data_IF_010394566427
#
_entry.id   IF_010394566427
#
_cell.length_a   1.000
_cell.length_b   1.000
_cell.length_c   1.000
_cell.angle_alpha   90.00
_cell.angle_beta   90.00
_cell.angle_gamma   90.00
#
_symmetry.space_group_name_H-M   'P 1'
#
loop_
_entity.id
_entity.type
_entity.pdbx_description
1 polymer ?
#
# COMPACT_ATOMS: atom_id res chain seq x y z
N UNK A 1 7.32 -18.81 -3.66
CA UNK A 1 6.85 -19.43 -4.75
C UNK A 1 5.06 -18.75 -4.62
N UNK A 2 4.89 -17.84 -5.57
CA UNK A 2 3.75 -16.90 -5.70
C UNK A 2 2.59 -17.86 -6.00
N UNK A 3 2.02 -19.35 -6.28
CA UNK A 3 1.36 -19.69 -5.45
C UNK A 3 1.59 -21.39 -4.94
N UNK A 4 1.68 -21.10 -3.83
CA UNK A 4 1.40 -22.65 -2.83
C UNK A 4 -0.15 -23.05 -2.72
N UNK A 5 -0.14 -23.26 -4.36
CA UNK A 5 -1.76 -24.09 -4.49
C UNK A 5 -1.67 -25.24 -4.91
N UNK A 6 -0.53 -25.76 -3.76
CA UNK A 6 -0.40 -27.45 -4.29
C UNK A 6 -0.95 -28.16 -2.62
N UNK A 7 -1.48 -29.30 -2.53
CA UNK A 7 -1.45 -29.59 -1.42
C UNK A 7 -3.26 -29.52 -0.66
N UNK A 8 -3.40 -30.19 0.44
CA UNK A 8 -4.71 -30.19 0.79
C UNK A 8 -5.15 -28.86 1.54
N UNK A 9 -4.30 -27.59 2.12
CA UNK A 9 -4.85 -26.64 2.16
C UNK A 9 -5.46 -25.50 1.10
N UNK A 10 -5.51 -26.21 -0.13
CA UNK A 10 -5.39 -25.10 -1.45
C UNK A 10 -6.86 -24.42 -1.09
N UNK A 11 -8.14 -25.49 -1.16
CA UNK A 11 -9.44 -25.04 -0.74
C UNK A 11 -9.69 -23.54 0.15
N UNK A 12 -8.93 -23.48 1.22
CA UNK A 12 -8.74 -23.11 2.44
C UNK A 12 -8.04 -21.30 2.34
N UNK A 13 -7.28 -21.55 1.17
CA UNK A 13 -6.21 -20.69 0.60
C UNK A 13 -7.24 -19.36 -0.48
N UNK A 14 -7.90 -20.46 -1.58
CA UNK A 14 -8.55 -20.16 -2.45
C UNK A 14 -9.73 -19.40 -1.89
N UNK A 15 -10.77 -19.73 -0.94
CA UNK A 15 -11.36 -19.23 -0.13
C UNK A 15 -10.96 -18.12 0.99
N UNK A 16 -9.76 -18.13 1.34
CA UNK A 16 -9.39 -16.89 2.39
C UNK A 16 -8.70 -15.82 1.24
N UNK A 17 -8.61 -16.30 0.22
CA UNK A 17 -8.27 -14.93 -0.62
C UNK A 17 -10.07 -14.53 -1.62
N UNK A 18 -10.71 -14.95 -1.82
CA UNK A 18 -12.52 -14.74 -1.63
C UNK A 18 -12.87 -13.98 -1.19
N UNK A 19 -12.71 -14.12 0.55
CA UNK A 19 -13.14 -13.48 1.49
C UNK A 19 -12.38 -12.04 1.49
N UNK A 20 -10.89 -11.94 1.74
CA UNK A 20 -9.93 -10.59 1.47
C UNK A 20 -11.00 -10.36 0.56
N UNK A 21 -10.91 -10.83 -0.78
CA UNK A 21 -11.35 -9.49 -1.92
C UNK A 21 -12.85 -9.06 -2.10
N UNK A 22 -13.62 -10.35 -1.59
CA UNK A 22 -14.84 -9.59 -1.27
C UNK A 22 -15.02 -8.46 -0.14
N UNK A 23 -14.35 -8.79 1.12
CA UNK A 23 -13.88 -8.12 2.11
C UNK A 23 -13.60 -6.22 1.77
N UNK A 24 -12.35 -6.52 0.74
CA UNK A 24 -11.94 -5.08 0.66
C UNK A 24 -12.82 -4.43 -0.27
N UNK A 25 -13.51 -5.43 -1.65
CA UNK A 25 -14.70 -4.18 -2.15
C UNK A 25 -15.59 -3.84 -1.27
N UNK A 26 -16.20 -4.60 -0.18
CA UNK A 26 -17.19 -4.14 0.61
C UNK A 26 -16.75 -2.71 1.42
N UNK A 27 -15.25 -2.52 2.20
CA UNK A 27 -14.95 -1.96 2.71
C UNK A 27 -14.70 -0.55 1.92
N UNK A 28 -14.15 -0.78 0.75
CA UNK A 28 -14.25 0.12 -0.06
C UNK A 28 -15.40 0.79 -0.87
N UNK A 29 -16.25 0.28 -0.61
CA UNK A 29 -17.71 0.41 -1.24
C UNK A 29 -18.88 1.20 0.16
N UNK A 30 -18.34 0.89 1.55
CA UNK A 30 -18.84 1.38 2.51
C UNK A 30 -17.99 2.58 3.12
N UNK A 31 -16.74 2.77 2.87
CA UNK A 31 -15.68 4.09 2.68
C UNK A 31 -15.97 5.47 2.09
N UNK A 32 -16.88 4.60 0.51
CA UNK A 32 -16.60 5.51 -0.30
C UNK A 32 -18.14 6.34 -0.35
N UNK A 33 -19.38 5.56 0.41
CA UNK A 33 -20.56 5.50 -0.40
C UNK A 33 -20.62 6.88 0.85
N UNK A 34 -20.31 7.05 2.15
CA UNK A 34 -20.79 8.00 3.05
C UNK A 34 -19.61 8.53 3.54
N UNK A 35 -20.00 9.78 4.28
CA UNK A 35 -18.56 10.55 5.06
C UNK A 35 -18.55 9.80 6.37
N UNK A 36 -19.45 9.15 7.01
CA UNK A 36 -18.79 8.40 8.25
C UNK A 36 -18.24 7.38 8.39
N UNK A 37 -18.76 6.29 6.96
CA UNK A 37 -18.17 5.46 6.33
C UNK A 37 -16.12 5.72 6.36
N UNK A 38 -16.29 6.97 5.42
CA UNK A 38 -14.77 7.18 5.47
C UNK A 38 -14.15 8.06 6.41
N UNK A 39 -14.32 8.37 7.76
CA UNK A 39 -14.19 8.39 8.58
C UNK A 39 -13.79 7.17 9.76
N UNK A 40 -15.13 6.15 9.79
CA UNK A 40 -14.37 5.14 10.37
C UNK A 40 -13.24 4.16 9.91
N UNK A 41 -13.11 3.87 8.62
CA UNK A 41 -11.92 3.40 7.80
C UNK A 41 -10.84 4.08 7.97
N UNK A 42 -10.79 5.33 7.30
CA UNK A 42 -9.90 6.02 7.07
C UNK A 42 -9.01 7.33 8.47
N UNK A 43 -9.77 6.94 9.75
CA UNK A 43 -9.65 7.93 10.98
C UNK A 43 -9.69 6.82 11.93
N UNK A 44 -10.91 5.95 12.63
CA UNK A 44 -11.07 5.66 13.55
C UNK A 44 -10.16 3.94 13.94
N UNK A 45 -10.36 3.50 12.76
CA UNK A 45 -9.72 2.16 12.58
C UNK A 45 -8.08 2.17 12.70
N UNK A 46 -7.59 3.34 11.89
CA UNK A 46 -6.24 3.73 11.78
C UNK A 46 -5.71 4.31 13.27
N UNK A 47 -6.31 4.96 13.99
CA UNK A 47 -6.17 5.36 15.27
C UNK A 47 -5.91 3.73 16.35
N UNK A 48 -6.86 2.87 16.37
CA UNK A 48 -7.08 2.39 17.33
C UNK A 48 -5.87 1.55 16.88
N UNK A 49 -5.40 1.45 15.60
CA UNK A 49 -3.76 0.20 14.91
C UNK A 49 -3.07 1.07 15.89
N UNK A 50 -2.85 2.16 15.97
CA UNK A 50 -1.55 3.05 16.24
C UNK A 50 -1.72 3.15 17.41
N UNK A 51 -2.39 2.48 18.21
CA UNK A 51 -2.17 2.63 19.45
C UNK A 51 -2.37 1.00 20.09
N UNK A 52 -2.96 0.31 19.17
CA UNK A 52 -2.44 -1.23 19.83
C UNK A 52 -0.79 -1.62 18.99
N UNK A 53 -0.25 -0.79 17.96
CA UNK A 53 1.03 -0.91 18.15
C UNK A 53 1.67 -0.54 18.63
N UNK A 54 1.53 0.79 19.40
CA UNK A 54 2.82 1.48 20.48
C UNK A 54 2.51 0.30 21.72
N UNK A 55 0.88 -0.11 22.30
CA UNK A 55 1.27 -1.38 23.30
C UNK A 55 1.81 -2.53 22.99
N UNK A 56 1.69 -2.86 21.74
CA UNK A 56 3.10 -3.59 21.43
C UNK A 56 4.50 -3.65 21.56
N UNK A 57 4.77 -2.28 20.92
CA UNK A 57 6.25 -1.73 21.51
C UNK A 57 6.84 -1.23 22.41
N UNK A 58 5.76 -1.01 24.09
CA UNK A 58 6.03 -0.68 24.67
C UNK A 58 6.16 -2.21 25.24
N UNK A 59 5.06 -3.08 25.39
CA UNK A 59 5.29 -4.65 25.95
C UNK A 59 6.45 -5.12 25.49
N UNK A 60 6.80 -5.17 24.31
CA UNK A 60 8.49 -6.07 23.86
C UNK A 60 9.25 -5.29 24.36
N UNK A 61 9.52 -3.74 24.66
CA UNK A 61 10.73 -3.26 25.58
C UNK A 61 10.95 -3.54 26.96
N UNK A 62 9.37 -3.56 27.48
CA UNK A 62 9.18 -4.20 28.57
C UNK A 62 9.35 -6.26 28.90
N UNK A 63 9.92 -6.73 27.70
CA UNK A 63 10.23 -8.21 27.81
C UNK A 63 8.65 -9.23 27.94
N UNK A 64 8.06 -8.77 27.43
CA UNK A 64 6.47 -9.32 28.07
C UNK A 64 6.54 -10.04 27.01
N UNK A 65 5.87 -11.31 27.00
CA UNK A 65 5.44 -12.89 26.13
C UNK A 65 4.81 -12.98 25.55
N UNK A 66 3.57 -11.76 25.39
CA UNK A 66 2.75 -11.58 24.88
C UNK A 66 3.37 -10.78 23.45
N UNK A 67 4.18 -9.50 23.74
CA UNK A 67 4.52 -8.44 22.85
C UNK A 67 5.05 -9.18 21.93
N UNK A 68 6.29 -9.77 22.31
CA UNK A 68 7.62 -10.21 22.02
C UNK A 68 7.04 -11.41 20.67
N UNK A 69 5.81 -12.30 21.33
CA UNK A 69 5.33 -13.35 20.40
C UNK A 69 4.03 -12.82 19.14
N UNK A 70 4.13 -11.60 19.42
CA UNK A 70 2.78 -11.10 18.63
C UNK A 70 3.33 -11.04 17.19
N UNK A 71 2.52 -11.56 16.07
CA UNK A 71 3.00 -11.21 14.91
C UNK A 71 3.31 -10.15 14.15
N UNK A 72 2.67 -9.42 14.34
CA UNK A 72 2.86 -8.27 14.22
C UNK A 72 4.52 -7.20 14.36
N UNK A 73 4.59 -7.79 15.60
CA UNK A 73 6.12 -7.39 16.10
C UNK A 73 6.80 -8.22 15.70
N UNK A 74 6.79 -9.42 15.28
CA UNK A 74 7.56 -10.18 14.20
C UNK A 74 8.30 -9.92 13.16
N UNK A 75 7.11 -9.88 12.42
CA UNK A 75 7.01 -10.09 11.02
C UNK A 75 6.44 -8.50 10.34
N UNK A 76 5.86 -7.50 11.13
CA UNK A 76 5.49 -5.91 10.45
C UNK A 76 6.42 -4.90 11.02
N UNK A 77 7.08 -4.76 11.63
CA UNK A 77 8.11 -4.18 12.31
C UNK A 77 9.34 -3.35 11.49
N UNK A 78 9.01 -3.73 10.19
CA UNK A 78 9.68 -2.77 9.52
C UNK A 78 9.46 -1.53 9.08
N UNK A 79 10.40 -0.36 8.84
CA UNK A 79 9.92 1.16 8.70
C UNK A 79 8.82 1.23 7.42
N UNK A 80 9.19 0.43 6.33
CA UNK A 80 8.36 0.36 5.25
C UNK A 80 6.79 -0.11 5.39
N UNK A 81 6.84 -0.87 6.21
CA UNK A 81 5.60 -1.27 6.09
C UNK A 81 4.50 0.02 7.37
N UNK A 82 5.18 0.84 8.20
CA UNK A 82 4.40 2.15 8.84
C UNK A 82 4.64 2.95 7.57
N UNK A 83 5.79 3.05 7.05
CA UNK A 83 5.34 4.44 5.97
C UNK A 83 4.37 4.31 4.71
N UNK A 84 4.09 3.12 4.58
CA UNK A 84 2.75 2.48 3.14
C UNK A 84 1.84 2.68 4.05
N UNK A 85 1.47 2.67 5.08
CA UNK A 85 0.19 2.24 6.03
C UNK A 85 0.00 4.00 6.63
N UNK A 86 1.16 4.56 6.83
CA UNK A 86 0.54 5.73 6.92
C UNK A 86 0.54 7.23 5.79
N UNK A 87 1.41 6.39 4.65
CA UNK A 87 0.97 7.54 3.51
C UNK A 87 0.06 6.94 2.38
N UNK A 88 -0.48 5.54 3.02
CA UNK A 88 -1.96 5.63 2.34
C UNK A 88 -3.20 5.90 3.25
N UNK A 89 -2.99 6.49 4.15
CA UNK A 89 -3.91 6.68 5.44
C UNK A 89 -4.06 7.92 5.47
N UNK A 90 -2.83 8.95 4.60
CA UNK A 90 -2.88 10.23 4.75
C UNK A 90 -3.16 10.52 3.41
N UNK A 91 -3.25 9.46 2.20
CA UNK A 91 -3.57 9.97 0.88
C UNK A 91 -5.18 9.93 1.08
N UNK A 92 -5.98 8.81 2.07
CA UNK A 92 -7.61 8.49 1.93
C UNK A 92 -7.63 10.13 2.61
N UNK A 93 -7.45 10.43 3.44
CA UNK A 93 -7.76 11.27 4.56
C UNK A 93 -8.00 12.66 3.94
N UNK A 94 -7.11 13.20 2.97
CA UNK A 94 -6.88 14.30 1.95
C UNK A 94 -7.84 14.18 0.81
N UNK A 95 -8.03 12.95 0.39
CA UNK A 95 -9.01 12.81 -0.19
C UNK A 95 -10.40 12.96 -0.23
N UNK A 96 -10.91 12.32 1.28
CA UNK A 96 -11.64 12.64 1.87
C UNK A 96 -11.96 14.68 1.83
N UNK A 97 -10.94 15.21 2.54
CA UNK A 97 -11.25 16.65 2.34
C UNK A 97 -11.45 17.15 0.86
N UNK A 98 -10.94 17.03 -0.13
CA UNK A 98 -10.99 17.45 -1.31
C UNK A 98 -12.60 17.23 -1.48
N UNK A 99 -13.41 15.48 -1.38
CA UNK A 99 -14.65 15.32 -1.72
C UNK A 99 -15.19 16.38 -1.38
N UNK A 100 -15.37 16.03 0.11
CA UNK A 100 -16.03 16.94 1.45
C UNK A 100 -16.15 18.16 1.26
N UNK A 101 -14.83 18.99 1.20
CA UNK A 101 -14.41 20.35 0.54
C UNK A 101 -14.79 20.56 2.31
N UNK A 102 -13.72 19.81 2.87
CA UNK A 102 -13.51 19.97 4.45
C UNK A 102 -12.39 21.07 4.78
N UNK A 103 -12.03 21.68 5.52
CA UNK A 103 -10.85 22.40 6.02
C UNK A 103 -10.57 22.39 4.75
N UNK A 104 -8.72 22.42 4.55
CA UNK A 104 -7.72 22.82 3.63
C UNK A 104 -7.92 21.87 2.00
N UNK A 105 -9.18 21.24 2.12
CA UNK A 105 -9.56 21.03 0.72
C UNK A 105 -10.82 21.71 0.12
N UNK A 106 -11.44 22.53 0.73
CA UNK A 106 -11.72 23.92 0.27
C UNK A 106 -11.05 24.61 -1.29
N UNK A 107 -10.08 24.63 -0.70
CA UNK A 107 -8.75 25.78 -1.76
C UNK A 107 -8.24 24.65 -2.92
N UNK A 108 -8.06 25.55 -3.64
CA UNK A 108 -7.80 25.03 -5.66
C UNK A 108 -6.14 24.38 -5.04
N UNK A 109 -5.39 25.27 -4.30
CA UNK A 109 -3.80 24.45 -4.30
C UNK A 109 -3.77 23.43 -3.73
N UNK A 110 -4.92 22.91 -3.03
CA UNK A 110 -5.24 21.19 -2.57
C UNK A 110 -5.06 20.14 -3.36
N UNK A 111 -5.75 20.45 -4.41
CA UNK A 111 -6.10 19.50 -5.72
C UNK A 111 -4.65 19.21 -5.99
N UNK A 112 -3.53 19.56 -5.96
CA UNK A 112 -2.15 18.81 -5.66
C UNK A 112 -1.63 17.61 -5.02
N UNK A 113 -2.26 17.58 -4.22
CA UNK A 113 -1.92 16.94 -2.85
C UNK A 113 -2.39 15.08 -3.14
N UNK A 114 -3.47 14.98 -3.41
CA UNK A 114 -3.65 13.65 -4.55
C UNK A 114 -2.29 13.03 -5.48
N UNK A 115 -1.84 13.99 -6.19
CA UNK A 115 -0.66 13.64 -6.98
C UNK A 115 0.70 13.51 -5.74
N UNK A 116 0.56 14.57 -5.03
CA UNK A 116 1.98 14.33 -4.07
C UNK A 116 1.73 13.24 -3.40
N UNK A 117 0.96 12.76 -2.52
CA UNK A 117 0.65 11.38 -1.84
C UNK A 117 0.90 10.08 -2.64
N UNK A 118 0.36 9.96 -3.98
CA UNK A 118 0.69 8.88 -5.05
C UNK A 118 2.10 8.82 -5.14
N UNK A 119 2.78 10.21 -5.83
CA UNK A 119 4.38 9.97 -5.88
C UNK A 119 5.10 9.63 -4.50
N UNK A 120 4.55 10.39 -3.25
CA UNK A 120 5.55 9.62 -2.67
C UNK A 120 5.21 8.00 -1.79
N UNK A 121 4.02 7.43 -2.37
CA UNK A 121 3.78 6.13 -2.50
C UNK A 121 4.77 5.34 -3.45
N UNK A 122 4.55 5.22 -4.28
CA UNK A 122 5.64 5.22 -5.51
C UNK A 122 7.17 5.45 -5.63
N UNK A 123 7.48 6.70 -4.76
CA UNK A 123 8.37 6.99 -4.45
C UNK A 123 8.84 6.19 -3.29
N UNK A 124 8.87 5.61 -1.98
CA UNK A 124 8.81 4.55 -1.22
C UNK A 124 9.26 3.30 -1.80
N UNK A 125 8.96 3.02 -2.87
CA UNK A 125 8.64 1.27 -3.60
C UNK A 125 9.97 1.45 -4.55
N UNK A 126 9.88 2.66 -5.16
CA UNK A 126 11.10 3.28 -5.64
C UNK A 126 12.52 3.17 -4.44
N UNK A 127 12.63 3.48 -3.76
CA UNK A 127 14.01 3.58 -2.82
C UNK A 127 13.96 1.76 -2.64
N UNK A 128 12.97 1.41 -1.87
CA UNK A 128 12.78 -0.07 -1.63
C UNK A 128 13.82 -0.87 -2.61
N UNK A 129 13.29 -0.92 -3.88
CA UNK A 129 13.50 -1.52 -5.14
C UNK A 129 14.98 -1.78 -5.10
N UNK A 130 15.81 -0.07 -5.07
CA UNK A 130 17.21 0.46 -5.14
C UNK A 130 17.96 -0.30 -4.10
N UNK A 131 17.35 0.20 -2.81
CA UNK A 131 17.78 -0.67 -1.80
C UNK A 131 17.93 -1.62 -2.10
N UNK A 132 16.95 -2.94 -2.33
CA UNK A 132 17.34 -4.50 -2.70
C UNK A 132 18.11 -5.04 -3.36
N UNK A 133 18.24 -3.71 -4.99
CA UNK A 133 19.35 -3.96 -5.81
C UNK A 133 20.76 -3.55 -5.53
N UNK A 134 20.77 -2.91 -4.33
CA UNK A 134 22.58 -2.42 -4.08
C UNK A 134 22.93 -3.98 -2.71
N UNK A 135 21.88 -3.74 -2.62
CA UNK A 135 21.79 -5.00 -1.02
C UNK A 135 22.18 -6.23 -1.32
N UNK A 136 21.69 -6.74 -2.71
CA UNK A 136 21.87 -7.89 -3.20
C UNK A 136 22.34 -8.20 -4.13
N UNK A 137 23.37 -6.97 -5.06
CA UNK A 137 24.31 -6.61 -5.77
C UNK A 137 25.97 -7.04 -4.94
N UNK A 138 26.01 -6.18 -3.68
CA UNK A 138 26.29 -6.47 -2.37
C UNK A 138 27.03 -7.97 -2.08
N UNK A 139 25.63 -8.51 -1.89
CA UNK A 139 26.03 -10.12 -1.23
C UNK A 139 25.56 -11.48 -2.53
N UNK A 140 25.87 -10.98 -3.75
CA UNK A 140 25.70 -12.01 -4.70
C UNK A 140 24.02 -12.68 -4.51
N UNK A 141 23.42 -12.02 -4.83
CA UNK A 141 21.88 -12.03 -4.74
C UNK A 141 21.21 -11.88 -3.47
N UNK A 142 21.25 -12.62 -2.97
CA UNK A 142 20.37 -13.03 -1.46
C UNK A 142 20.93 -12.28 -0.69
N UNK A 143 19.88 -11.68 -0.08
CA UNK A 143 19.83 -10.53 0.92
C UNK A 143 19.10 -10.65 2.18
N UNK A 144 19.08 -10.95 3.66
CA UNK A 144 18.46 -10.84 4.28
C UNK A 144 17.75 -9.28 5.25
N UNK A 145 16.32 -9.29 5.03
CA UNK A 145 15.61 -7.94 4.94
C UNK A 145 15.31 -7.91 6.75
N UNK A 146 15.52 -6.24 7.14
CA UNK A 146 15.30 -6.05 8.00
C UNK A 146 14.05 -6.48 8.86
N UNK A 147 13.26 -7.35 7.79
CA UNK A 147 11.74 -8.12 7.90
C UNK A 147 11.55 -9.48 8.52
N UNK A 148 13.17 -9.83 8.14
CA UNK A 148 13.25 -11.51 8.32
C UNK A 148 12.65 -12.35 7.56
N UNK A 149 12.91 -11.54 6.09
CA UNK A 149 12.84 -12.35 4.55
C UNK A 149 13.95 -12.14 3.70
N UNK A 150 14.02 -13.42 3.30
CA UNK A 150 15.01 -13.47 2.32
C UNK A 150 14.36 -12.91 0.61
N UNK A 151 15.50 -11.73 0.72
CA UNK A 151 15.11 -11.13 -0.29
C UNK A 151 16.20 -11.07 -1.97
N UNK A 152 16.12 -11.96 -2.96
CA UNK A 152 16.99 -11.81 -4.18
C UNK A 152 16.98 -10.50 -4.44
N UNK A 153 18.16 -9.49 -4.65
CA UNK A 153 17.89 -8.37 -4.93
C UNK A 153 19.33 -8.23 -6.65
N UNK A 154 18.39 -8.21 -7.46
CA UNK A 154 19.95 -7.45 -8.85
C UNK A 154 18.51 -6.67 -9.83
N UNK A 155 19.15 -6.59 -10.95
CA UNK A 155 18.66 -5.69 -12.20
C UNK A 155 17.29 -5.25 -12.83
N UNK A 156 16.55 -6.82 -12.39
CA UNK A 156 15.27 -6.12 -12.32
C UNK A 156 14.60 -5.53 -11.21
N UNK A 157 15.33 -5.06 -10.16
CA UNK A 157 15.05 -3.95 -8.92
C UNK A 157 15.01 -2.32 -9.36
N UNK A 158 16.48 -2.64 -10.02
CA UNK A 158 16.93 -1.25 -10.48
C UNK A 158 15.68 -1.04 -11.96
N UNK A 159 15.29 -1.55 -13.17
CA UNK A 159 14.81 -1.55 -13.87
C UNK A 159 12.88 -1.54 -13.43
N UNK A 160 12.46 -1.95 -12.32
CA UNK A 160 11.34 -1.86 -11.81
C UNK A 160 11.47 -0.21 -10.66
N UNK A 161 12.58 0.07 -10.18
CA UNK A 161 12.58 1.20 -9.45
C UNK A 161 12.91 2.57 -10.68
N UNK A 162 13.20 2.16 -11.85
CA UNK A 162 13.09 3.21 -12.77
C UNK A 162 11.90 2.82 -14.00
N UNK A 163 11.08 2.35 -14.00
CA UNK A 163 9.59 2.26 -14.28
C UNK A 163 8.75 3.07 -13.28
N UNK A 164 9.69 3.00 -11.62
CA UNK A 164 8.67 3.48 -11.04
C UNK A 164 8.90 5.23 -10.89
N UNK A 165 9.91 6.10 -11.05
CA UNK A 165 9.77 7.04 -11.64
C UNK A 165 9.33 7.56 -12.63
N UNK A 166 9.15 6.73 -14.13
CA UNK A 166 8.53 6.98 -14.86
C UNK A 166 7.12 7.25 -14.78
N UNK A 167 6.58 5.91 -13.62
CA UNK A 167 4.97 6.44 -13.62
C UNK A 167 4.88 7.30 -12.86
N UNK A 168 5.62 8.33 -12.30
CA UNK A 168 5.60 9.43 -11.70
C UNK A 168 5.29 10.91 -12.96
N UNK A 169 6.48 10.38 -13.61
CA UNK A 169 6.51 11.43 -14.55
C UNK A 169 4.89 11.37 -15.50
N UNK A 170 4.48 10.44 -15.92
CA UNK A 170 3.61 10.11 -16.66
C UNK A 170 2.14 10.73 -16.12
N UNK A 171 1.85 11.34 -14.47
CA UNK A 171 0.82 11.70 -14.20
C UNK A 171 1.51 13.59 -13.97
N UNK A 172 0.63 13.84 -14.87
CA UNK A 172 1.07 15.40 -15.71
C UNK A 172 -0.02 15.98 -15.10
N UNK A 173 -1.36 16.00 -15.15
CA UNK A 173 -2.72 16.58 -14.87
C UNK A 173 -3.42 16.89 -13.68
N UNK A 174 -1.93 17.72 -12.53
CA UNK A 174 -1.81 17.61 -10.99
C UNK A 174 -3.80 18.30 -10.56
N UNK A 175 -4.12 19.03 -11.21
CA UNK A 175 -4.95 20.03 -11.22
C UNK A 175 -6.48 19.33 -11.53
N UNK A 176 -6.38 18.40 -12.52
CA UNK A 176 -7.34 18.28 -13.19
C UNK A 176 -8.43 17.23 -12.45
N UNK A 177 -7.89 17.17 -11.55
CA UNK A 177 -9.15 16.42 -10.01
C UNK A 177 -10.67 16.91 -9.93
N UNK A 178 -11.53 16.27 -10.57
CA UNK A 178 -13.12 16.59 -9.98
C UNK A 178 -14.02 16.00 -9.20
N UNK A 179 -14.98 16.05 -9.23
CA UNK A 179 -15.95 14.98 -8.13
C UNK A 179 -17.18 14.54 -9.82
N UNK A 180 -17.59 13.44 -9.63
CA UNK A 180 -18.13 12.59 -10.63
C UNK A 180 -19.85 13.34 -10.18
N UNK A 181 -20.61 13.38 -11.31
CA UNK A 181 -21.73 13.97 -11.36
C UNK A 181 -22.46 13.51 -10.27
N UNK A 182 -22.72 12.59 -10.08
CA UNK A 182 -23.11 11.64 -8.46
C UNK A 182 -22.58 12.27 -7.39
N UNK A 183 -21.50 12.86 -7.70
CA UNK A 183 -20.05 13.29 -6.15
C UNK A 183 -20.16 11.97 -5.70
N UNK A 184 -20.18 10.72 -5.62
CA UNK A 184 -19.88 9.47 -5.07
C UNK A 184 -17.71 9.06 -5.53
N UNK A 185 -17.83 9.68 -6.33
CA UNK A 185 -16.15 9.80 -6.69
C UNK A 185 -15.68 10.99 -7.30
N UNK A 186 -14.17 10.95 -7.10
CA UNK A 186 -13.18 11.84 -7.79
C UNK A 186 -12.84 10.87 -8.98
N UNK A 187 -12.79 12.55 -10.35
CA UNK A 187 -11.97 11.66 -11.54
C UNK A 187 -10.87 12.13 -11.52
N UNK A 188 -10.01 11.94 -11.94
CA UNK A 188 -8.04 12.24 -12.42
C UNK A 188 -7.78 12.00 -13.66
N UNK A 189 -7.81 12.83 -14.62
CA UNK A 189 -7.92 12.47 -16.03
C UNK A 189 -6.68 11.72 -16.21
N UNK A 190 -5.36 11.78 -15.26
CA UNK A 190 -4.38 10.87 -15.74
C UNK A 190 -4.44 9.55 -15.25
N UNK A 191 -6.08 8.89 -15.05
CA UNK A 191 -5.90 7.94 -14.21
C UNK A 191 -6.89 7.01 -16.01
N UNK A 192 -6.18 6.61 -16.92
CA UNK A 192 -6.69 6.24 -17.49
C UNK A 192 -6.59 4.66 -17.37
N UNK A 193 -7.41 3.88 -18.22
CA UNK A 193 -7.74 2.19 -17.86
C UNK A 193 -6.13 1.77 -18.21
N UNK A 194 -5.14 2.48 -19.38
CA UNK A 194 -4.12 1.96 -19.70
C UNK A 194 -2.78 2.67 -18.65
N UNK A 195 -2.79 3.75 -17.80
CA UNK A 195 -2.29 3.73 -16.64
C UNK A 195 -2.34 3.08 -15.31
N UNK A 196 -3.14 2.68 -15.22
CA UNK A 196 -3.95 2.38 -14.20
C UNK A 196 -3.00 0.42 -14.49
N UNK A 197 -3.23 0.03 -15.67
CA UNK A 197 -2.88 -1.23 -15.96
C UNK A 197 -1.56 -1.32 -15.80
N UNK A 198 -0.81 -0.07 -16.21
CA UNK A 198 0.19 -0.04 -16.22
C UNK A 198 1.06 0.26 -14.90
N UNK A 199 0.62 0.59 -13.63
CA UNK A 199 0.65 1.45 -12.53
C UNK A 199 0.62 -0.68 -11.98
N UNK A 200 -0.50 -1.02 -11.93
CA UNK A 200 -0.76 -2.42 -11.68
C UNK A 200 0.20 -3.01 -11.43
N UNK A 201 0.75 -3.23 -12.54
CA UNK A 201 1.62 -4.07 -13.43
C UNK A 201 3.28 -3.99 -12.40
N UNK A 202 3.53 -2.59 -12.42
CA UNK A 202 4.23 -2.44 -11.71
C UNK A 202 4.51 -2.68 -10.46
N UNK A 203 3.11 -1.87 -9.58
CA UNK A 203 3.80 -2.34 -8.29
C UNK A 203 3.09 -3.69 -7.74
N UNK A 204 2.41 -4.56 -8.63
CA UNK A 204 2.28 -6.06 -8.48
C UNK A 204 4.13 -6.63 -8.30
N UNK A 205 5.00 -6.38 -9.71
CA UNK A 205 6.35 -6.68 -9.71
C UNK A 205 7.00 -6.36 -8.39
N UNK A 206 7.20 -4.91 -7.82
CA UNK A 206 7.63 -4.77 -6.86
C UNK A 206 7.34 -5.38 -5.72
N UNK A 207 5.54 -5.69 -5.60
CA UNK A 207 5.21 -6.61 -4.20
C UNK A 207 6.35 -7.97 -4.79
N UNK A 208 6.36 -8.86 -5.88
CA UNK A 208 6.94 -9.78 -6.07
C UNK A 208 8.44 -9.11 -5.30
N UNK A 209 9.03 -8.97 -6.32
CA UNK A 209 10.18 -8.52 -5.94
C UNK A 209 10.77 -8.25 -4.33
N UNK A 210 10.11 -7.28 -3.70
CA UNK A 210 10.40 -6.47 -1.95
C UNK A 210 9.46 -7.12 -1.53
N UNK A 211 8.39 -7.53 -1.14
CA UNK A 211 7.36 -8.06 -0.32
C UNK A 211 6.76 -9.30 -1.04
N UNK A 212 7.66 -10.74 -0.82
CA UNK A 212 7.29 -11.96 -1.74
C UNK A 212 6.30 -12.72 -0.77
N UNK A 213 6.24 -12.62 0.39
CA UNK A 213 5.19 -12.82 1.32
C UNK A 213 4.23 -12.49 1.30
N UNK A 214 3.64 -11.15 0.66
CA UNK A 214 2.53 -10.54 0.73
C UNK A 214 2.42 -10.35 -1.03
N UNK A 215 3.08 -10.90 -1.75
CA UNK A 215 2.60 -10.80 -2.93
C UNK A 215 1.21 -11.09 -3.63
N UNK A 216 0.22 -12.37 -2.70
CA UNK A 216 -0.82 -13.21 -2.86
C UNK A 216 -1.85 -12.14 -2.62
N UNK A 217 -2.16 -11.74 -0.82
CA UNK A 217 -3.10 -10.67 -0.80
C UNK A 217 -2.80 -9.19 -1.00
N UNK A 218 -1.69 -8.89 -1.16
CA UNK A 218 -1.33 -7.12 -1.76
C UNK A 218 -1.30 -6.94 -2.86
N UNK A 219 -0.60 -8.45 -3.74
CA UNK A 219 -0.24 -8.22 -5.48
C UNK A 219 -1.24 -8.35 -5.77
N UNK A 220 -2.38 -9.07 -5.96
CA UNK A 220 -3.40 -9.98 -6.21
C UNK A 220 -4.81 -9.49 -6.15
N UNK A 221 -4.93 -9.94 -4.62
CA UNK A 221 -6.57 -9.65 -4.22
C UNK A 221 -6.43 -8.31 -4.54
N UNK A 222 -5.47 -7.51 -3.36
CA UNK A 222 -5.72 -6.06 -3.80
C UNK A 222 -5.96 -4.83 -4.56
N UNK A 223 -5.03 -5.32 -5.78
CA UNK A 223 -5.25 -4.52 -7.15
C UNK A 223 -6.05 -4.98 -7.86
N UNK A 224 -6.97 -6.29 -7.54
CA UNK A 224 -8.16 -6.52 -8.07
C UNK A 224 -8.67 -5.62 -7.50
N UNK A 225 -9.36 -5.01 -6.58
CA UNK A 225 -10.67 -4.75 -5.58
C UNK A 225 -10.58 -3.58 -5.82
#
# INVERSE_FOLDING_TARGET
MLFQLYGDGTIYKLIGWVLVFAGLVICNELARRSKFGGLLFFVFIPIALTVYFVAIQIGAANGASWALNNQTYKYMNGWFHYAKLYAATAGCIGFMMLKYKWSIGKTEWFKVFPFLIVAINILIAVCSDFESAIKGGMNGGWWFSNEGVWLYGGWWNWLNGIAGLINIFCMTGWWGIYSSKKKDDMLWPDMTIWFIVAYDIWNFTYTYNNLPTHTWYCGVALLLA
#
